data_IF_983215039986
#
_entry.id   IF_983215039986
#
_cell.length_a   1.000
_cell.length_b   1.000
_cell.length_c   1.000
_cell.angle_alpha   90.00
_cell.angle_beta   90.00
_cell.angle_gamma   90.00
#
_symmetry.space_group_name_H-M   'P 1'
#
loop_
_entity.id
_entity.type
_entity.pdbx_description
1 polymer ?
#
# COMPACT_ATOMS: atom_id res chain seq x y z
N UNK A 1 19.07 -0.25 -4.48
CA UNK A 1 17.92 -1.44 -3.29
C UNK A 1 17.19 -1.85 -4.36
N UNK A 2 17.11 -3.01 -4.36
CA UNK A 2 16.63 -4.24 -4.57
C UNK A 2 15.69 -4.51 -3.37
N UNK A 3 14.58 -4.51 -3.48
CA UNK A 3 13.85 -4.60 -2.39
C UNK A 3 13.70 -6.57 -2.48
N UNK A 4 13.45 -7.38 -1.93
CA UNK A 4 14.00 -8.42 -2.66
C UNK A 4 12.30 -9.27 -2.39
N UNK A 5 11.75 -8.30 -1.16
CA UNK A 5 10.22 -8.63 -0.76
C UNK A 5 9.23 -7.70 -1.00
N UNK A 6 8.02 -7.72 -1.15
CA UNK A 6 6.88 -6.67 -0.74
C UNK A 6 6.67 -6.50 0.57
N UNK A 7 6.81 -7.37 1.41
CA UNK A 7 6.92 -7.00 2.80
C UNK A 7 8.22 -5.99 3.45
N UNK A 8 9.10 -6.22 2.95
CA UNK A 8 10.13 -5.02 2.83
C UNK A 8 10.12 -4.00 2.88
N UNK A 9 9.38 -3.86 1.45
CA UNK A 9 9.26 -2.59 1.02
C UNK A 9 7.98 -1.71 1.75
N UNK A 10 7.05 -2.66 1.71
CA UNK A 10 5.77 -2.15 2.65
C UNK A 10 6.92 -1.32 3.99
N UNK A 11 7.20 -2.08 4.69
CA UNK A 11 8.24 -1.53 5.77
C UNK A 11 9.12 -0.68 5.96
N UNK A 12 10.03 -0.23 5.07
CA UNK A 12 10.55 0.49 4.21
C UNK A 12 9.81 1.80 4.12
N UNK A 13 8.29 1.69 3.47
CA UNK A 13 7.73 2.58 2.63
C UNK A 13 6.90 3.31 4.26
N UNK A 14 6.46 2.48 5.41
CA UNK A 14 5.94 2.45 6.73
C UNK A 14 6.98 3.44 7.60
N UNK A 15 8.21 3.24 7.65
CA UNK A 15 9.31 4.03 8.55
C UNK A 15 9.79 5.37 7.37
N UNK A 16 9.64 4.97 5.83
CA UNK A 16 9.82 6.41 5.18
C UNK A 16 9.08 7.38 5.07
N UNK A 17 7.78 7.10 4.97
CA UNK A 17 6.66 7.78 4.83
C UNK A 17 5.80 7.83 6.18
N UNK A 18 5.90 8.76 7.04
CA UNK A 18 4.92 9.08 8.50
C UNK A 18 3.38 9.10 7.63
N UNK A 19 3.08 9.63 6.73
CA UNK A 19 1.77 8.93 6.29
C UNK A 19 1.35 7.56 5.48
N UNK A 20 1.06 6.86 5.76
CA UNK A 20 0.39 5.92 5.21
C UNK A 20 -0.25 6.50 3.84
N UNK A 21 -0.92 7.43 3.58
CA UNK A 21 -1.67 7.86 2.11
C UNK A 21 -0.58 8.33 1.33
N UNK A 22 0.42 8.76 1.73
CA UNK A 22 1.61 8.94 1.03
C UNK A 22 2.46 7.50 0.76
N UNK A 23 2.90 7.04 1.27
CA UNK A 23 3.47 5.58 1.20
C UNK A 23 2.15 4.76 -0.25
N UNK A 24 0.98 4.89 0.03
CA UNK A 24 0.34 4.52 -0.86
C UNK A 24 0.21 5.51 -2.13
N UNK A 25 0.38 6.50 -2.30
CA UNK A 25 0.53 7.50 -3.62
C UNK A 25 1.74 7.20 -3.77
N UNK A 26 2.84 6.66 -2.84
CA UNK A 26 4.39 6.52 -3.58
C UNK A 26 4.38 5.20 -4.85
N UNK A 27 3.60 4.16 -4.19
CA UNK A 27 3.67 2.95 -4.28
C UNK A 27 2.77 2.88 -5.71
N UNK A 28 1.57 3.86 -5.74
CA UNK A 28 0.83 3.70 -7.17
C UNK A 28 1.72 4.58 -8.08
N UNK A 29 2.46 5.15 -7.95
CA UNK A 29 3.73 6.62 -9.20
C UNK A 29 4.52 5.13 -9.17
N UNK A 30 4.98 4.00 -8.48
CA UNK A 30 6.30 3.63 -8.78
C UNK A 30 5.27 2.27 -10.23
N UNK A 31 4.35 2.02 -9.59
CA UNK A 31 3.65 1.48 -10.38
C UNK A 31 2.86 1.56 -11.37
N UNK A 32 2.75 2.62 -11.75
CA UNK A 32 2.42 3.70 -12.78
C UNK A 32 4.30 3.57 -14.17
N UNK A 33 5.18 3.97 -13.39
CA UNK A 33 6.39 4.69 -13.99
C UNK A 33 7.37 3.33 -14.28
N UNK A 34 6.66 1.86 -13.74
CA UNK A 34 7.41 0.96 -14.17
C UNK A 34 7.52 0.54 -15.26
N UNK A 35 8.91 0.06 -15.76
CA UNK A 35 9.20 -0.21 -17.55
C UNK A 35 8.81 -1.81 -17.92
N UNK A 36 8.68 -2.41 -16.49
CA UNK A 36 8.49 -4.09 -17.14
C UNK A 36 7.10 -4.15 -16.23
N UNK A 37 6.32 -5.41 -16.96
CA UNK A 37 5.33 -6.00 -15.94
C UNK A 37 5.15 -6.56 -15.01
N UNK A 38 6.68 -7.17 -14.45
CA UNK A 38 7.39 -7.66 -13.10
C UNK A 38 6.90 -6.74 -12.34
N UNK A 39 7.87 -5.30 -12.30
CA UNK A 39 7.71 -4.38 -11.66
C UNK A 39 6.64 -3.72 -11.40
N UNK A 40 5.37 -3.52 -12.01
CA UNK A 40 4.52 -2.45 -11.87
C UNK A 40 3.91 -3.78 -11.50
N UNK A 41 3.16 -5.15 -11.20
CA UNK A 41 2.75 -6.06 -10.71
C UNK A 41 3.32 -5.90 -9.12
N UNK A 42 5.22 -6.02 -8.98
CA UNK A 42 5.58 -5.78 -7.45
C UNK A 42 4.95 -4.77 -6.94
N UNK A 43 5.29 -3.48 -7.49
CA UNK A 43 4.57 -2.28 -6.60
C UNK A 43 3.30 -1.92 -6.41
N UNK A 44 1.82 -3.25 -7.25
CA UNK A 44 0.79 -3.00 -7.06
C UNK A 44 0.54 -3.80 -6.20
N UNK A 45 1.69 -5.02 -5.29
CA UNK A 45 1.51 -5.91 -4.76
C UNK A 45 1.91 -5.03 -3.15
N UNK A 46 2.55 -4.02 -3.05
CA UNK A 46 3.17 -3.33 -2.07
C UNK A 46 2.32 -1.81 -2.20
N UNK A 47 1.52 -1.46 -3.27
CA UNK A 47 -0.15 -0.69 -3.07
C UNK A 47 -1.12 -1.43 -2.43
N UNK A 48 -1.36 -2.36 -2.50
CA UNK A 48 -2.40 -3.46 -1.96
C UNK A 48 -2.01 -3.95 -0.50
N UNK A 49 -0.83 -3.98 0.02
CA UNK A 49 -0.36 -4.73 1.60
C UNK A 49 -0.39 -3.14 2.19
N UNK A 50 -0.70 -1.74 1.32
CA UNK A 50 -0.19 -0.63 2.05
C UNK A 50 -1.25 -0.15 2.80
N UNK A 51 -2.73 -0.38 1.28
CA UNK A 51 -3.74 -0.30 1.81
C UNK A 51 -5.01 -1.07 2.81
N UNK A 52 -4.47 -2.46 2.75
CA UNK A 52 -5.26 -3.15 3.91
C UNK A 52 -4.75 -2.72 5.55
N UNK A 53 -3.46 -2.28 5.75
CA UNK A 53 -2.93 -1.22 6.44
C UNK A 53 -3.51 -0.10 6.88
N UNK A 54 -4.83 0.58 6.16
CA UNK A 54 -5.56 1.87 6.44
C UNK A 54 -6.74 0.43 7.30
N UNK A 55 -6.47 1.88 8.33
CA UNK A 55 -7.83 1.09 9.45
C UNK A 55 -9.02 1.46 8.39
N UNK A 56 -9.68 0.16 8.34
CA UNK A 56 -10.79 0.07 7.14
C UNK A 56 -12.04 1.66 7.78
N UNK A 57 -11.91 2.51 7.74
CA UNK A 57 -13.02 3.16 8.20
C UNK A 57 -14.54 2.15 9.04
N UNK A 58 -14.02 2.55 10.25
CA UNK A 58 -15.32 1.97 11.09
C UNK A 58 -16.26 2.26 10.38
N UNK A 59 -17.42 1.86 9.92
CA UNK A 59 -18.43 2.40 9.40
C UNK A 59 -18.86 2.54 10.84
N UNK A 60 -19.58 3.68 11.62
CA UNK A 60 -20.03 3.89 12.66
C UNK A 60 -21.40 3.98 12.34
N UNK A 61 -21.68 2.60 12.93
CA UNK A 61 -23.20 2.73 12.93
C UNK A 61 -24.23 2.20 12.25
N UNK A 62 -24.74 1.03 12.34
CA UNK A 62 -25.93 0.98 12.45
C UNK A 62 -26.02 -0.16 12.60
N UNK A 63 -26.12 -0.79 13.62
CA UNK A 63 -27.17 -2.07 14.41
C UNK A 63 -28.70 -1.41 14.18
N UNK A 64 -29.13 -2.14 12.98
CA UNK A 64 -30.62 -2.31 13.13
C UNK A 64 -30.85 -3.96 13.84
N UNK A 65 -30.82 -4.08 14.74
CA UNK A 65 -31.93 -5.62 15.41
C UNK A 65 -33.20 -4.63 15.61
N UNK A 66 -34.00 -5.53 14.40
CA UNK A 66 -35.31 -5.65 13.94
C UNK A 66 -35.99 -6.65 13.57
#
# INVERSE_FOLDING_TARGET
MAYWTTDEAVQEFLKKYTDLKLAIQRAQTLKLTSKTKKRSEFWRAVELALKELKPAKQLKTRYKEE
#
